data_IF_909803115104
#
_entry.id   IF_909803115104
#
_cell.length_a   1.000
_cell.length_b   1.000
_cell.length_c   1.000
_cell.angle_alpha   90.00
_cell.angle_beta   90.00
_cell.angle_gamma   90.00
#
_symmetry.space_group_name_H-M   'P 1'
#
loop_
_entity.id
_entity.type
_entity.pdbx_description
1 polymer ?
#
# COMPACT_ATOMS: atom_id res chain seq x y z
N UNK A 1 -0.75 -2.89 26.25
CA UNK A 1 -0.96 -4.20 26.55
C UNK A 1 -2.14 -4.95 25.69
N UNK A 2 -3.54 -4.75 26.13
CA UNK A 2 -4.79 -5.47 25.79
C UNK A 2 -4.83 -5.07 24.40
N UNK A 3 -4.94 -4.34 23.45
CA UNK A 3 -5.01 -3.28 22.37
C UNK A 3 -4.60 -4.23 21.47
N UNK A 4 -2.62 -4.64 21.54
CA UNK A 4 -2.42 -5.16 20.34
C UNK A 4 -2.37 -6.26 20.65
N UNK A 5 -2.59 -7.03 21.78
CA UNK A 5 -3.14 -8.25 21.56
C UNK A 5 -4.68 -8.48 20.92
N UNK A 6 -5.51 -7.64 21.36
CA UNK A 6 -6.71 -8.10 20.83
C UNK A 6 -7.05 -7.80 19.06
N UNK A 7 -6.39 -6.49 18.71
CA UNK A 7 -6.09 -6.23 17.23
C UNK A 7 -5.20 -7.14 16.91
N UNK A 8 -4.33 -7.60 17.48
CA UNK A 8 -3.32 -8.64 16.64
C UNK A 8 -4.02 -10.01 16.24
N UNK A 9 -4.86 -10.55 17.47
CA UNK A 9 -5.80 -11.41 17.06
C UNK A 9 -7.24 -11.41 16.10
N UNK A 10 -7.44 -10.25 15.92
CA UNK A 10 -8.85 -9.62 15.67
C UNK A 10 -8.06 -10.08 13.42
N UNK A 11 -6.56 -8.74 13.70
CA UNK A 11 -5.78 -8.84 12.32
C UNK A 11 -5.12 -9.79 11.81
N UNK A 12 -5.52 -10.87 12.57
CA UNK A 12 -4.70 -12.45 12.06
C UNK A 12 -4.93 -12.91 10.47
N UNK A 13 -5.94 -13.02 10.14
CA UNK A 13 -6.61 -13.28 8.89
C UNK A 13 -6.60 -12.19 7.82
N UNK A 14 -5.88 -10.81 8.31
CA UNK A 14 -5.84 -9.73 7.27
C UNK A 14 -4.97 -10.02 6.48
N UNK A 15 -4.76 -9.76 5.17
CA UNK A 15 -3.90 -9.66 4.20
C UNK A 15 -3.18 -8.41 4.27
N UNK A 16 -2.16 -8.51 5.29
CA UNK A 16 -0.99 -7.17 5.78
C UNK A 16 -0.12 -7.65 6.29
N UNK A 17 1.26 -6.72 5.54
CA UNK A 17 2.47 -7.12 7.06
C UNK A 17 2.42 -6.54 8.10
N UNK A 18 3.18 -7.86 8.86
CA UNK A 18 2.77 -7.75 10.21
C UNK A 18 3.30 -6.30 11.18
N UNK A 19 4.33 -5.52 10.20
CA UNK A 19 4.48 -4.28 11.02
C UNK A 19 2.90 -3.32 10.62
N UNK A 20 2.41 -3.78 9.90
CA UNK A 20 1.19 -2.45 9.62
C UNK A 20 0.35 -3.19 10.16
N UNK A 21 0.04 -4.82 11.43
CA UNK A 21 -0.35 -5.08 12.59
C UNK A 21 -0.03 -4.27 13.25
N UNK A 22 1.36 -4.32 13.83
CA UNK A 22 1.82 -3.87 14.53
C UNK A 22 1.43 -2.63 14.99
N UNK A 23 1.64 -1.76 14.24
CA UNK A 23 1.12 -0.49 14.26
C UNK A 23 -0.20 0.07 14.40
N UNK A 24 -1.07 -0.63 13.71
CA UNK A 24 -2.58 -0.72 14.37
C UNK A 24 -2.70 -0.75 15.41
N UNK A 25 -2.29 -2.00 15.97
CA UNK A 25 -2.23 -2.71 17.25
C UNK A 25 -1.81 -1.72 18.18
N UNK A 26 -0.85 -0.93 17.93
CA UNK A 26 -0.23 -0.05 18.63
C UNK A 26 -0.79 1.46 18.99
N UNK A 27 -1.67 2.12 17.93
CA UNK A 27 -2.04 3.04 17.30
C UNK A 27 -3.33 3.20 17.71
N UNK A 28 -3.12 3.33 19.06
CA UNK A 28 -5.24 3.80 19.92
C UNK A 28 -4.83 4.52 21.39
N UNK A 29 -4.34 5.66 21.30
CA UNK A 29 -4.57 6.40 22.69
C UNK A 29 -5.87 6.57 23.55
N UNK A 30 -5.47 6.22 24.64
CA UNK A 30 -6.72 6.95 25.60
C UNK A 30 -7.22 8.16 25.42
N UNK A 31 -8.89 7.93 25.14
CA UNK A 31 -9.38 9.52 24.89
C UNK A 31 -9.96 10.02 26.12
N UNK A 32 -10.65 10.94 25.85
CA UNK A 32 -11.27 12.10 26.14
C UNK A 32 -12.68 11.35 27.15
N UNK A 33 -13.06 10.44 26.39
CA UNK A 33 -14.24 9.57 27.38
C UNK A 33 -13.67 8.82 28.51
N UNK A 34 -12.77 8.20 28.66
CA UNK A 34 -12.10 8.01 29.84
C UNK A 34 -12.12 8.55 30.80
N UNK A 35 -11.85 10.27 30.39
CA UNK A 35 -11.79 11.55 31.19
C UNK A 35 -13.59 12.07 31.71
N UNK A 36 -14.07 11.70 30.80
CA UNK A 36 -15.95 11.86 31.04
C UNK A 36 -16.12 10.95 31.86
N UNK A 37 -16.07 10.12 31.89
CA UNK A 37 -16.52 8.47 32.72
C UNK A 37 -15.93 9.55 34.10
N UNK A 38 -14.81 9.55 34.33
CA UNK A 38 -13.78 10.14 35.73
C UNK A 38 -14.94 10.82 36.34
N UNK A 39 -15.11 12.47 35.38
CA UNK A 39 -15.92 13.65 35.78
C UNK A 39 -17.63 13.16 36.17
N UNK A 40 -17.92 12.01 35.40
CA UNK A 40 -19.66 11.79 35.78
C UNK A 40 -19.07 11.06 37.28
N UNK A 41 -18.05 10.52 37.75
CA UNK A 41 -18.43 9.50 38.45
C UNK A 41 -17.90 10.36 39.82
N UNK A 42 -17.21 11.60 39.48
CA UNK A 42 -16.85 13.13 40.91
C UNK A 42 -18.25 13.62 41.22
N UNK A 43 -18.68 13.91 39.78
CA UNK A 43 -20.46 14.93 39.98
C UNK A 43 -21.37 13.91 40.76
N UNK A 44 -20.90 12.32 40.38
CA UNK A 44 -22.41 11.56 41.27
C UNK A 44 -21.44 11.32 43.21
N UNK A 45 -20.80 11.63 43.45
CA UNK A 45 -20.31 11.59 44.23
C UNK A 45 -19.77 10.45 45.00
N UNK A 46 -19.27 9.79 44.10
CA UNK A 46 -18.67 8.34 44.26
C UNK A 46 -17.60 8.80 45.07
N UNK A 47 -17.19 8.06 46.01
CA UNK A 47 -16.09 7.78 46.89
C UNK A 47 -14.35 7.51 46.37
N UNK A 48 -13.91 8.28 46.38
CA UNK A 48 -12.50 8.25 46.03
C UNK A 48 -12.61 8.85 44.38
N UNK A 49 -13.30 8.99 43.65
CA UNK A 49 -13.59 9.60 42.34
C UNK A 49 -12.50 10.64 41.78
N UNK A 50 -11.84 11.47 42.56
CA UNK A 50 -11.05 12.52 42.74
C UNK A 50 -9.75 12.24 42.38
N UNK A 51 -9.64 10.76 42.76
CA UNK A 51 -7.99 9.94 42.93
C UNK A 51 -8.27 9.56 41.79
N UNK A 52 -9.40 8.74 41.15
CA UNK A 52 -9.30 7.79 39.99
C UNK A 52 -9.43 9.40 39.07
N UNK A 53 -10.42 9.96 38.63
CA UNK A 53 -9.84 10.77 37.61
C UNK A 53 -8.36 11.33 38.20
N UNK A 54 -7.72 12.07 38.73
CA UNK A 54 -6.10 12.23 38.55
C UNK A 54 -5.17 10.89 37.85
N UNK A 55 -5.55 9.77 38.40
CA UNK A 55 -5.25 8.59 38.03
C UNK A 55 -5.27 8.49 36.20
N UNK A 56 -6.54 8.39 35.68
CA UNK A 56 -6.95 8.26 34.74
C UNK A 56 -6.52 9.68 34.27
N UNK A 57 -6.37 10.94 34.47
CA UNK A 57 -5.77 12.12 33.73
C UNK A 57 -3.83 11.66 33.11
N UNK A 58 -3.65 11.43 34.43
CA UNK A 58 -1.88 10.86 34.00
C UNK A 58 -1.69 9.92 32.92
N UNK A 59 -2.91 8.98 32.94
CA UNK A 59 -2.38 7.50 32.25
C UNK A 59 -3.11 8.47 30.73
N UNK A 60 -4.20 9.34 30.53
CA UNK A 60 -4.09 9.68 29.34
C UNK A 60 -3.00 10.75 28.78
N UNK A 61 -2.65 11.76 29.70
CA UNK A 61 -1.43 12.45 29.40
C UNK A 61 -0.80 11.61 28.18
N UNK A 62 0.11 10.63 29.37
CA UNK A 62 1.21 9.87 29.14
C UNK A 62 0.87 9.00 27.52
N UNK A 63 -0.33 8.34 27.53
CA UNK A 63 -0.90 7.51 26.62
C UNK A 63 -0.68 8.71 25.38
N UNK A 64 -1.14 10.07 25.71
CA UNK A 64 -1.02 11.10 24.16
C UNK A 64 0.05 11.43 23.91
N UNK A 65 0.81 11.68 24.44
CA UNK A 65 2.37 12.23 24.33
C UNK A 65 3.33 10.56 23.67
N UNK A 66 2.98 9.89 24.27
CA UNK A 66 3.27 8.39 24.13
C UNK A 66 3.24 7.98 22.48
N UNK A 67 1.98 7.65 22.48
CA UNK A 67 1.68 7.77 20.53
C UNK A 67 2.18 9.07 19.56
N UNK A 68 1.85 10.18 19.95
CA UNK A 68 2.29 11.27 19.56
C UNK A 68 3.35 11.63 19.17
N UNK A 69 4.16 11.25 20.37
CA UNK A 69 6.14 11.17 20.14
C UNK A 69 6.08 10.28 18.56
N UNK A 70 5.13 8.74 18.85
CA UNK A 70 5.94 7.57 18.05
C UNK A 70 5.16 7.73 16.91
N UNK A 71 4.24 8.75 16.15
CA UNK A 71 3.74 8.84 15.34
C UNK A 71 4.38 8.75 13.74
N UNK A 72 5.22 9.61 13.95
CA UNK A 72 6.02 10.38 12.83
C UNK A 72 7.10 9.57 12.57
N UNK A 73 8.03 8.95 13.71
CA UNK A 73 9.28 8.16 13.50
C UNK A 73 8.68 6.72 12.97
N UNK A 74 7.31 6.03 13.38
CA UNK A 74 6.87 4.95 13.02
C UNK A 74 6.27 5.07 11.24
N UNK A 75 6.07 5.71 11.30
CA UNK A 75 5.13 6.06 9.63
C UNK A 75 6.43 6.34 8.76
N UNK A 76 7.54 6.85 9.37
CA UNK A 76 8.69 6.73 8.19
C UNK A 76 9.46 5.54 8.79
N UNK A 77 9.72 4.71 9.37
CA UNK A 77 9.98 3.70 9.63
C UNK A 77 9.87 2.97 8.47
N UNK A 78 7.68 2.81 8.21
CA UNK A 78 6.71 1.79 7.65
C UNK A 78 7.04 2.35 6.87
N UNK A 79 7.19 3.82 5.66
CA UNK A 79 7.35 4.01 4.61
C UNK A 79 8.81 3.13 4.05
N UNK A 80 9.86 3.67 4.85
CA UNK A 80 11.09 2.94 4.58
C UNK A 80 11.62 1.82 4.17
N UNK A 81 10.82 0.66 5.09
CA UNK A 81 10.35 -0.76 5.35
C UNK A 81 9.63 -1.27 3.82
N UNK A 82 8.74 -0.43 3.48
CA UNK A 82 7.63 -0.31 2.42
C UNK A 82 8.18 -0.49 0.94
N UNK A 83 8.97 0.82 0.94
CA UNK A 83 10.07 0.88 -0.17
C UNK A 83 11.14 0.37 -0.32
N UNK A 84 11.65 -0.43 0.37
CA UNK A 84 12.38 -2.07 0.05
C UNK A 84 11.77 -3.48 -0.77
N UNK A 85 10.41 -3.18 -0.38
CA UNK A 85 9.66 -3.88 -0.72
C UNK A 85 8.83 -4.16 -2.46
N UNK A 86 8.64 -2.74 -2.47
CA UNK A 86 7.59 -2.15 -3.25
C UNK A 86 8.51 -1.71 -4.67
N UNK A 87 8.55 -2.62 -5.58
CA UNK A 87 9.11 -2.25 -6.60
C UNK A 87 8.69 -0.70 -7.35
N UNK A 88 9.84 0.00 -8.18
CA UNK A 88 9.88 1.28 -8.62
C UNK A 88 8.48 1.32 -9.39
N UNK A 89 7.98 0.31 -10.24
CA UNK A 89 6.86 0.52 -11.19
C UNK A 89 5.65 0.27 -10.29
N UNK A 90 5.58 -0.08 -9.15
CA UNK A 90 4.55 -0.08 -8.50
C UNK A 90 3.83 1.23 -7.65
N UNK A 91 4.98 1.92 -7.05
CA UNK A 91 4.42 2.87 -6.73
C UNK A 91 4.18 4.01 -8.18
N UNK A 92 4.99 3.77 -9.17
CA UNK A 92 3.87 5.01 -10.08
C UNK A 92 2.69 4.57 -10.13
N UNK A 93 2.12 3.63 -10.34
CA UNK A 93 0.58 2.93 -10.11
C UNK A 93 -0.14 3.64 -9.01
N UNK A 94 0.88 4.26 -7.84
CA UNK A 94 -0.24 4.68 -6.54
C UNK A 94 -0.79 5.98 -6.93
N UNK A 95 -1.20 6.80 -6.24
CA UNK A 95 -2.02 7.88 -6.28
C UNK A 95 -1.18 9.14 -6.64
N UNK A 96 -0.27 8.90 -5.62
CA UNK A 96 1.10 10.07 -6.51
C UNK A 96 1.55 9.89 -7.84
N UNK A 97 1.43 8.71 -8.58
CA UNK A 97 2.24 8.27 -9.51
C UNK A 97 1.02 8.98 -10.45
N UNK A 98 -0.25 8.54 -10.02
CA UNK A 98 -1.11 8.93 -10.95
C UNK A 98 -1.41 10.42 -11.35
N UNK A 99 -1.21 11.30 -10.43
CA UNK A 99 -0.61 12.75 -10.62
C UNK A 99 0.30 13.02 -11.41
N UNK A 100 1.33 12.39 -11.84
CA UNK A 100 2.93 12.93 -11.59
C UNK A 100 3.37 12.55 -13.22
N UNK A 101 2.35 12.12 -14.06
CA UNK A 101 2.79 12.32 -15.53
C UNK A 101 1.96 12.09 -16.51
N UNK A 102 1.65 12.81 -17.15
CA UNK A 102 0.24 12.82 -18.51
C UNK A 102 0.87 12.36 -19.88
N UNK A 103 1.84 10.92 -19.65
CA UNK A 103 2.25 10.65 -20.79
C UNK A 103 1.31 10.20 -21.59
N UNK A 104 1.43 10.94 -22.97
CA UNK A 104 0.67 10.86 -24.15
C UNK A 104 -0.23 9.00 -24.03
N UNK A 105 -1.68 9.17 -23.51
CA UNK A 105 -2.13 7.87 -23.92
C UNK A 105 -1.94 7.02 -24.63
N UNK A 106 -1.07 5.89 -24.95
CA UNK A 106 -0.66 5.08 -26.07
C UNK A 106 -1.80 4.51 -26.89
N UNK A 107 -2.54 4.15 -27.67
CA UNK A 107 -3.26 4.16 -28.61
C UNK A 107 -3.52 2.35 -28.32
N UNK A 108 -4.74 2.37 -27.40
CA UNK A 108 -5.10 0.46 -27.07
C UNK A 108 -5.73 0.12 -28.23
N UNK A 109 -5.89 -1.55 -28.43
CA UNK A 109 -5.60 -2.07 -29.34
C UNK A 109 -6.79 -3.31 -28.48
N UNK A 110 -7.67 -3.75 -29.46
CA UNK A 110 -9.08 -4.93 -29.03
C UNK A 110 -8.16 -6.03 -28.92
N UNK A 111 -8.30 -7.23 -28.11
CA UNK A 111 -8.36 -8.25 -27.98
C UNK A 111 -8.31 -9.36 -29.57
N UNK A 112 -9.11 -9.00 -30.47
CA UNK A 112 -9.62 -9.41 -31.59
C UNK A 112 -8.64 -8.98 -32.55
N UNK A 113 -8.44 -7.49 -32.28
CA UNK A 113 -7.59 -6.43 -33.64
C UNK A 113 -5.99 -7.31 -33.35
N UNK A 114 -5.44 -7.88 -31.86
CA UNK A 114 -4.22 -7.71 -31.69
C UNK A 114 -4.21 -9.91 -32.39
N UNK A 115 -5.19 -10.30 -31.80
CA UNK A 115 -5.17 -11.76 -32.80
C UNK A 115 -5.29 -11.78 -34.08
N UNK A 116 -5.91 -10.68 -34.83
CA UNK A 116 -5.66 -10.54 -36.20
C UNK A 116 -4.61 -10.14 -36.55
N UNK A 117 -3.69 -9.49 -36.05
CA UNK A 117 -2.46 -8.96 -36.15
C UNK A 117 -0.93 -9.98 -36.56
N UNK A 118 -1.19 -11.02 -34.95
CA UNK A 118 -0.41 -11.93 -34.41
C UNK A 118 -0.74 -13.36 -36.08
N UNK A 119 -1.68 -13.14 -36.49
CA UNK A 119 -2.23 -13.99 -37.75
C UNK A 119 -1.56 -13.38 -39.39
N UNK A 120 -0.77 -12.22 -39.10
CA UNK A 120 -1.07 -11.18 -40.31
C UNK A 120 0.29 -11.60 -40.72
N UNK A 121 1.20 -11.31 -42.14
CA UNK A 121 2.39 -11.30 -42.67
C UNK A 121 3.73 -10.82 -41.67
N UNK A 122 3.14 -10.02 -41.09
CA UNK A 122 4.35 -9.02 -40.26
C UNK A 122 3.76 -9.17 -38.59
N UNK A 123 3.69 -10.20 -37.71
CA UNK A 123 3.41 -10.24 -36.24
C UNK A 123 3.90 -9.17 -35.38
N UNK A 124 3.20 -8.37 -34.86
CA UNK A 124 4.04 -7.57 -33.49
C UNK A 124 4.80 -8.15 -32.15
N UNK A 125 5.70 -7.74 -32.19
CA UNK A 125 6.48 -7.84 -31.05
C UNK A 125 5.21 -8.13 -29.17
N UNK A 126 5.27 -8.65 -29.29
CA UNK A 126 4.39 -8.99 -27.75
C UNK A 126 5.01 -8.86 -26.39
N UNK A 127 4.62 -7.66 -25.77
CA UNK A 127 5.47 -7.09 -24.74
C UNK A 127 5.05 -7.50 -23.21
N UNK A 128 5.15 -8.18 -22.43
CA UNK A 128 4.83 -8.39 -21.22
C UNK A 128 5.32 -7.23 -20.53
N UNK A 129 4.51 -6.28 -20.19
CA UNK A 129 5.14 -5.05 -19.57
C UNK A 129 3.98 -4.56 -18.41
N UNK A 130 4.07 -6.18 -17.37
CA UNK A 130 2.97 -6.16 -16.22
C UNK A 130 4.04 -5.84 -14.96
N UNK A 131 3.37 -5.19 -13.84
CA UNK A 131 4.61 -5.24 -12.58
C UNK A 131 4.95 -6.72 -12.74
N UNK A 132 6.80 -6.48 -11.48
CA UNK A 132 6.94 -7.65 -11.58
C UNK A 132 5.69 -8.64 -10.39
N UNK A 133 5.19 -8.05 -9.45
CA UNK A 133 4.19 -8.86 -8.29
C UNK A 133 2.68 -9.02 -9.01
N UNK A 134 2.46 -8.44 -10.31
CA UNK A 134 1.82 -9.11 -11.27
C UNK A 134 1.64 -9.98 -11.86
N UNK A 135 2.86 -10.26 -12.67
CA UNK A 135 3.77 -11.34 -12.84
C UNK A 135 3.97 -12.80 -12.14
N UNK A 136 4.28 -12.34 -11.27
CA UNK A 136 4.64 -13.50 -10.06
C UNK A 136 2.93 -13.83 -9.73
N UNK A 137 1.92 -13.16 -9.56
CA UNK A 137 0.46 -13.58 -8.76
C UNK A 137 -0.08 -14.48 -9.71
N UNK A 138 -0.04 -14.27 -11.43
CA UNK A 138 -0.96 -14.48 -12.51
C UNK A 138 -0.17 -15.25 -13.12
N UNK A 139 0.09 -16.57 -13.67
CA UNK A 139 0.87 -17.25 -14.70
C UNK A 139 0.41 -17.32 -16.02
N UNK A 140 -0.76 -16.65 -16.62
CA UNK A 140 -0.72 -16.44 -17.56
C UNK A 140 -0.38 -15.62 -18.39
N UNK A 141 0.45 -16.15 -19.50
CA UNK A 141 1.22 -15.38 -20.72
C UNK A 141 0.84 -15.57 -21.69
N UNK A 142 1.07 -14.51 -22.53
CA UNK A 142 0.37 -14.55 -24.22
C UNK A 142 1.82 -15.47 -24.72
N UNK A 143 1.70 -16.73 -25.72
CA UNK A 143 2.50 -16.94 -26.08
C UNK A 143 3.96 -16.54 -26.86
N UNK A 144 5.10 -16.60 -26.86
CA UNK A 144 6.18 -15.52 -27.27
C UNK A 144 5.82 -14.70 -27.26
N UNK A 145 5.30 -14.21 -26.05
CA UNK A 145 5.77 -12.66 -25.45
C UNK A 145 6.98 -12.71 -25.00
N UNK A 146 7.66 -11.29 -25.08
CA UNK A 146 8.83 -10.91 -24.24
C UNK A 146 8.58 -10.37 -23.25
N UNK A 147 8.94 -10.85 -21.82
CA UNK A 147 9.13 -10.14 -20.67
C UNK A 147 9.64 -9.05 -20.26
N UNK A 148 9.35 -7.81 -20.40
CA UNK A 148 10.11 -6.37 -20.00
C UNK A 148 9.23 -6.02 -19.09
N UNK A 149 10.26 -5.83 -17.74
CA UNK A 149 9.59 -5.03 -16.59
C UNK A 149 9.07 -3.37 -17.36
N UNK A 150 8.18 -2.52 -16.24
CA UNK A 150 7.71 -1.11 -16.92
C UNK A 150 9.31 -0.44 -17.03
N UNK A 151 10.06 -0.31 -15.75
CA UNK A 151 11.12 0.38 -15.66
C UNK A 151 12.30 0.02 -16.57
N UNK A 152 12.01 -1.05 -17.14
CA UNK A 152 13.05 -1.50 -18.42
C UNK A 152 12.28 -1.31 -19.63
N UNK A 153 11.51 -0.77 -20.13
CA UNK A 153 11.32 -0.39 -21.00
C UNK A 153 11.73 0.36 -22.02
N UNK A 154 12.29 1.53 -21.48
CA UNK A 154 12.56 2.73 -22.38
C UNK A 154 14.43 2.26 -22.80
N UNK A 155 15.18 1.46 -21.91
CA UNK A 155 16.22 0.78 -21.71
C UNK A 155 16.08 -0.68 -23.23
N UNK A 156 14.98 -1.09 -23.41
CA UNK A 156 14.53 -2.36 -23.94
C UNK A 156 14.66 -1.72 -25.65
N UNK A 157 13.80 -0.37 -25.63
CA UNK A 157 13.58 0.31 -26.76
C UNK A 157 14.59 1.34 -27.46
N UNK A 158 15.35 1.32 -26.62
CA UNK A 158 17.14 1.60 -27.43
C UNK A 158 17.93 0.84 -28.39
N UNK A 159 17.16 -0.41 -28.01
CA UNK A 159 18.10 -1.21 -29.04
C UNK A 159 17.57 -1.97 -29.85
N UNK A 160 16.06 -1.21 -30.02
CA UNK A 160 15.43 -1.70 -31.57
C UNK A 160 15.30 -0.90 -32.81
N UNK A 161 14.81 -1.48 -33.91
CA UNK A 161 14.68 -0.57 -34.86
C UNK A 161 13.70 -0.14 -35.41
N UNK A 162 13.49 1.14 -35.86
CA UNK A 162 12.67 2.35 -36.22
C UNK A 162 11.69 1.51 -37.40
N UNK A 163 10.74 0.44 -36.80
CA UNK A 163 9.90 -0.27 -37.93
C UNK A 163 9.39 -1.37 -37.08
N UNK A 164 9.50 -1.76 -36.11
CA UNK A 164 9.18 -3.24 -35.36
C UNK A 164 7.77 -2.43 -34.61
N UNK A 165 6.66 -3.14 -34.90
CA UNK A 165 5.28 -2.92 -34.20
C UNK A 165 5.46 -3.56 -32.75
N UNK A 166 5.09 -2.90 -31.94
CA UNK A 166 5.31 -3.48 -30.35
C UNK A 166 3.73 -3.54 -29.43
N UNK A 167 3.56 -4.48 -29.07
CA UNK A 167 2.23 -4.52 -28.27
C UNK A 167 2.51 -4.84 -27.04
N UNK A 168 2.25 -3.72 -26.02
CA UNK A 168 2.26 -4.28 -24.96
C UNK A 168 1.36 -4.52 -23.88
N UNK A 169 1.64 -5.35 -23.20
CA UNK A 169 0.27 -5.74 -22.24
C UNK A 169 0.55 -5.62 -20.79
N UNK A 170 -0.26 -5.43 -20.03
CA UNK A 170 -0.68 -5.02 -18.83
C UNK A 170 -1.87 -5.49 -18.08
N UNK A 171 -1.55 -6.01 -16.57
CA UNK A 171 -3.01 -6.34 -16.24
C UNK A 171 -3.63 -5.45 -15.45
#
# INVERSE_FOLDING_TARGET
VARPLALGLVLRRAHMSSRARAFIGWFGPRGLASLLFALLLVRDGVPQAERLLAIIGVVVIVSVVAHGASVAPLAAAYARAVRRTTHAEERTGSATGLFGAEGEAAPRISLEELAALLAGPNPPIVLDVRTRSQYDRDPGQIPDSVRVAPDKVEEWARGRSKGETVVAYCT
#
